data_IF_278296538203
#
_entry.id   IF_278296538203
#
_cell.length_a   1.000
_cell.length_b   1.000
_cell.length_c   1.000
_cell.angle_alpha   90.00
_cell.angle_beta   90.00
_cell.angle_gamma   90.00
#
_symmetry.space_group_name_H-M   'P 1'
#
loop_
_entity.id
_entity.type
_entity.pdbx_description
1 polymer ?
#
# COMPACT_ATOMS: atom_id res chain seq x y z
N UNK A 1 14.97 -17.47 6.25
CA UNK A 1 13.85 -15.70 5.64
C UNK A 1 13.22 -15.88 4.72
N UNK A 2 11.83 -16.16 5.05
CA UNK A 2 10.47 -16.68 4.12
C UNK A 2 9.99 -15.49 2.96
N UNK A 3 10.03 -16.09 1.81
CA UNK A 3 9.55 -15.11 0.62
C UNK A 3 8.41 -15.23 0.66
N UNK A 4 8.05 -14.07 -0.09
CA UNK A 4 6.61 -14.03 -0.99
C UNK A 4 6.22 -14.96 -1.61
N UNK A 5 7.16 -16.00 -2.73
CA UNK A 5 7.37 -17.47 -3.14
C UNK A 5 6.89 -18.51 -2.46
N UNK A 6 7.29 -18.49 -0.93
CA UNK A 6 6.99 -19.36 -0.40
C UNK A 6 5.90 -19.34 0.08
N UNK A 7 5.32 -18.23 0.45
CA UNK A 7 4.28 -17.88 1.72
C UNK A 7 3.10 -17.95 0.66
N UNK A 8 2.83 -17.15 -0.56
CA UNK A 8 1.81 -17.41 -1.58
C UNK A 8 1.93 -18.08 -2.89
N UNK A 9 3.32 -18.26 -3.01
CA UNK A 9 3.38 -18.79 -4.84
C UNK A 9 2.54 -19.37 -5.18
N UNK A 10 1.75 -20.63 -4.56
CA UNK A 10 0.46 -21.28 -4.57
C UNK A 10 -0.40 -20.75 -5.19
N UNK A 11 -0.70 -19.43 -4.35
CA UNK A 11 -1.91 -19.10 -4.41
C UNK A 11 -1.67 -18.37 -6.59
N UNK A 12 -0.93 -18.15 -6.75
CA UNK A 12 -0.80 -17.85 -8.32
C UNK A 12 -1.28 -19.11 -9.15
N UNK A 13 -1.00 -20.30 -8.71
CA UNK A 13 -1.93 -21.29 -9.63
C UNK A 13 -3.49 -21.58 -9.41
N UNK A 14 -4.14 -20.69 -8.64
CA UNK A 14 -5.54 -20.44 -8.46
C UNK A 14 -6.38 -20.20 -9.46
N UNK A 15 -7.20 -20.61 -9.77
CA UNK A 15 -8.28 -20.54 -11.05
C UNK A 15 -8.55 -18.73 -11.01
N UNK A 16 -9.03 -18.37 -10.09
CA UNK A 16 -9.83 -16.71 -9.81
C UNK A 16 -8.18 -16.17 -10.32
N UNK A 17 -7.47 -16.63 -9.54
CA UNK A 17 -5.99 -15.56 -9.74
C UNK A 17 -5.27 -16.14 -11.19
N UNK A 18 -5.65 -16.99 -12.00
CA UNK A 18 -5.22 -17.16 -13.73
C UNK A 18 -6.45 -15.76 -14.10
N UNK A 19 -7.41 -16.12 -13.74
CA UNK A 19 -8.46 -15.83 -14.33
C UNK A 19 -8.37 -13.86 -14.74
N UNK A 20 -7.71 -13.26 -13.53
CA UNK A 20 -7.58 -11.87 -13.18
C UNK A 20 -6.23 -11.62 -14.33
N UNK A 21 -5.42 -12.37 -14.18
CA UNK A 21 -4.13 -12.59 -15.21
C UNK A 21 -4.44 -12.30 -16.62
N UNK A 22 -5.45 -13.15 -17.00
CA UNK A 22 -5.96 -13.34 -18.44
C UNK A 22 -7.11 -12.15 -18.66
N UNK A 23 -7.86 -11.33 -17.72
CA UNK A 23 -8.69 -10.31 -18.56
C UNK A 23 -7.59 -9.33 -18.25
N UNK A 24 -6.58 -9.02 -17.28
CA UNK A 24 -6.02 -7.92 -17.52
C UNK A 24 -4.84 -8.28 -18.76
N UNK A 25 -4.80 -9.31 -19.35
CA UNK A 25 -3.90 -9.38 -20.39
C UNK A 25 -4.61 -9.16 -21.89
N UNK A 26 -6.08 -9.65 -21.83
CA UNK A 26 -6.72 -9.35 -22.57
C UNK A 26 -7.79 -7.94 -23.00
N UNK A 27 -7.83 -7.12 -22.34
CA UNK A 27 -7.43 -5.53 -22.01
C UNK A 27 -6.46 -5.00 -22.74
N UNK A 28 -5.19 -5.18 -22.15
CA UNK A 28 -3.88 -4.64 -22.63
C UNK A 28 -4.29 -4.99 -24.26
N UNK A 29 -4.34 -6.53 -24.47
CA UNK A 29 -4.01 -6.65 -26.01
C UNK A 29 -5.20 -6.37 -26.94
N UNK A 30 -6.41 -6.11 -26.13
CA UNK A 30 -7.60 -4.58 -27.17
C UNK A 30 -7.17 -3.15 -26.96
N UNK A 31 -6.03 -3.46 -26.50
CA UNK A 31 -5.74 -1.52 -27.02
C UNK A 31 -5.73 -0.41 -26.06
N UNK A 32 -6.36 -1.13 -24.45
CA UNK A 32 -6.76 -0.33 -23.39
C UNK A 32 -5.23 -0.21 -23.18
N UNK A 33 -5.03 1.08 -22.21
CA UNK A 33 -4.51 1.67 -21.46
C UNK A 33 -4.56 1.35 -19.81
N UNK A 34 -3.72 0.21 -19.65
CA UNK A 34 -3.86 -0.23 -17.82
C UNK A 34 -2.29 -0.18 -17.17
N UNK A 35 -2.69 0.47 -15.58
CA UNK A 35 -1.70 1.01 -15.13
C UNK A 35 -1.87 -0.25 -14.25
N UNK A 36 -0.81 -0.07 -13.40
CA UNK A 36 0.75 0.36 -13.61
C UNK A 36 1.13 -0.84 -14.74
N UNK A 37 2.18 -0.30 -15.51
CA UNK A 37 2.96 -1.27 -16.43
C UNK A 37 2.82 -2.80 -15.78
N UNK A 38 2.79 -3.88 -16.59
CA UNK A 38 2.85 -5.33 -16.76
C UNK A 38 3.78 -5.53 -15.45
N UNK A 39 5.12 -5.22 -15.69
CA UNK A 39 6.13 -4.98 -15.09
C UNK A 39 6.50 -4.84 -13.27
N UNK A 40 5.37 -3.44 -13.52
CA UNK A 40 5.11 -2.51 -11.83
C UNK A 40 3.87 -3.77 -10.85
N UNK A 41 3.19 -4.30 -11.48
CA UNK A 41 1.93 -4.75 -10.84
C UNK A 41 2.20 -5.47 -9.38
N UNK A 42 3.25 -6.18 -9.19
CA UNK A 42 3.84 -6.66 -7.67
C UNK A 42 4.98 -6.12 -7.27
N UNK A 43 4.89 -4.81 -7.42
CA UNK A 43 6.21 -3.74 -7.27
C UNK A 43 6.31 -3.86 -5.61
N UNK A 44 5.08 -3.54 -4.47
CA UNK A 44 4.96 -3.59 -3.35
C UNK A 44 5.60 -5.04 -2.84
N UNK A 45 5.75 -6.20 -3.10
CA UNK A 45 6.05 -7.69 -2.76
C UNK A 45 7.70 -7.64 -3.29
N UNK A 46 7.90 -7.20 -4.16
CA UNK A 46 9.60 -7.16 -4.74
C UNK A 46 10.22 -5.96 -3.89
N UNK A 47 9.92 -4.77 -3.41
CA UNK A 47 10.45 -3.71 -2.56
C UNK A 47 10.60 -4.05 -1.25
N UNK A 48 9.52 -5.07 -0.60
CA UNK A 48 9.21 -5.63 0.36
C UNK A 48 9.12 -6.97 1.04
N UNK A 49 10.48 -8.01 1.09
CA UNK A 49 10.28 -9.19 0.96
C UNK A 49 8.86 -9.53 2.39
N UNK A 50 8.48 -10.63 2.57
CA UNK A 50 7.50 -11.13 3.47
C UNK A 50 8.18 -10.74 4.80
N UNK A 51 9.68 -11.39 4.99
CA UNK A 51 9.78 -11.06 6.36
C UNK A 51 10.25 -9.89 6.85
N UNK A 52 10.91 -9.00 5.78
CA UNK A 52 10.93 -7.61 5.84
C UNK A 52 9.73 -6.73 5.99
N UNK A 53 8.85 -7.18 6.33
CA UNK A 53 7.28 -6.40 6.38
C UNK A 53 7.67 -6.06 7.94
N UNK A 54 7.60 -4.84 8.43
CA UNK A 54 7.16 -3.80 9.67
C UNK A 54 5.65 -3.27 9.54
N UNK A 55 5.35 -2.53 8.40
CA UNK A 55 4.47 -2.14 8.39
C UNK A 55 3.81 -2.39 6.90
N UNK A 56 2.35 -2.23 7.18
CA UNK A 56 1.26 -2.78 6.16
C UNK A 56 0.32 -1.19 5.79
N UNK A 57 0.40 -0.69 4.45
CA UNK A 57 -0.24 0.30 4.06
C UNK A 57 -1.58 0.62 2.93
N UNK A 58 -2.51 0.16 3.66
CA UNK A 58 -3.57 -0.24 2.51
C UNK A 58 -4.26 0.47 2.02
N UNK A 59 -4.29 0.81 0.24
CA UNK A 59 -4.56 1.91 -0.62
C UNK A 59 -5.91 1.22 -1.54
N UNK A 60 -6.09 2.02 -2.25
CA UNK A 60 -7.56 1.07 -2.90
C UNK A 60 -7.18 0.52 -3.86
N UNK A 61 -7.07 1.67 -4.93
CA UNK A 61 -7.15 1.06 -6.72
C UNK A 61 -5.53 1.79 -6.86
N UNK A 62 -5.27 1.17 -7.93
CA UNK A 62 -3.87 1.79 -8.45
C UNK A 62 -4.05 3.66 -9.23
N UNK A 63 -3.44 4.83 -8.97
CA UNK A 63 -3.42 5.87 -10.10
C UNK A 63 -3.97 5.14 -11.96
N UNK A 64 -4.83 6.08 -11.67
CA UNK A 64 -5.41 5.82 -13.40
C UNK A 64 -5.23 7.31 -14.68
N UNK A 65 -4.04 7.66 -13.82
CA UNK A 65 -3.61 8.64 -14.84
C UNK A 65 -2.01 8.30 -15.34
N UNK A 66 -1.56 8.88 -16.47
CA UNK A 66 -0.30 8.41 -17.34
C UNK A 66 0.74 8.88 -16.30
N UNK A 67 1.44 7.58 -16.26
CA UNK A 67 2.60 7.87 -15.18
C UNK A 67 2.74 7.67 -13.77
N UNK A 68 1.84 7.99 -13.20
CA UNK A 68 1.32 8.01 -12.26
C UNK A 68 1.79 6.72 -11.79
N UNK A 69 0.87 5.82 -11.29
CA UNK A 69 1.17 4.46 -10.64
C UNK A 69 2.44 3.30 -11.23
N UNK A 70 2.82 3.05 -10.31
CA UNK A 70 4.31 2.24 -10.18
C UNK A 70 4.28 0.53 -9.65
N UNK A 71 2.73 0.50 -8.98
CA UNK A 71 2.73 -0.88 -8.49
C UNK A 71 2.82 -0.59 -6.71
N UNK A 72 2.62 0.65 -6.22
CA UNK A 72 2.60 1.12 -4.49
C UNK A 72 1.63 1.57 -4.66
N UNK A 73 0.89 1.36 -3.30
CA UNK A 73 0.13 2.62 -2.83
C UNK A 73 0.20 3.64 -2.48
N UNK A 74 -0.26 4.91 -2.83
CA UNK A 74 -0.19 6.25 -2.72
C UNK A 74 0.87 6.80 -3.19
N UNK A 75 2.08 6.40 -3.52
CA UNK A 75 3.24 6.79 -4.18
C UNK A 75 3.24 6.99 -5.97
N UNK A 76 3.61 7.78 -6.62
CA UNK A 76 4.07 7.97 -7.61
C UNK A 76 5.30 8.13 -8.54
N UNK A 77 5.64 7.84 -9.82
CA UNK A 77 6.79 8.44 -9.85
C UNK A 77 7.41 9.42 -9.72
N UNK A 78 9.08 9.44 -9.71
CA UNK A 78 9.54 11.24 -9.90
C UNK A 78 8.73 12.12 -11.07
N UNK A 79 8.96 13.47 -10.62
CA UNK A 79 8.15 14.79 -11.55
C UNK A 79 6.67 14.78 -12.18
N UNK A 80 6.36 13.49 -11.46
CA UNK A 80 4.72 13.47 -11.14
C UNK A 80 4.16 14.53 -10.65
N UNK A 81 3.12 15.43 -10.38
CA UNK A 81 2.84 16.15 -9.38
C UNK A 81 1.98 15.20 -8.62
N UNK A 82 2.26 15.22 -6.67
CA UNK A 82 2.27 15.10 -5.71
C UNK A 82 0.28 14.93 -5.76
N UNK A 83 -0.30 13.81 -5.68
CA UNK A 83 -1.92 13.67 -5.63
C UNK A 83 -2.12 13.92 -4.59
N UNK A 84 -3.41 14.63 -4.34
CA UNK A 84 -4.03 15.43 -3.08
C UNK A 84 -3.87 14.21 -2.00
N UNK A 85 -3.65 13.40 -1.90
CA UNK A 85 -4.01 12.39 -0.79
C UNK A 85 -2.76 12.36 -0.34
N UNK A 86 -1.85 11.56 -0.99
CA UNK A 86 -0.40 12.48 -0.23
C UNK A 86 0.02 13.49 0.05
N UNK A 87 -0.32 14.69 -0.29
CA UNK A 87 -0.13 15.63 -0.09
C UNK A 87 -0.97 15.70 1.35
N UNK A 88 -1.60 15.65 1.62
CA UNK A 88 -2.22 15.34 3.11
C UNK A 88 -1.82 14.21 3.80
N UNK A 89 -1.14 13.01 3.38
CA UNK A 89 0.04 12.34 3.90
C UNK A 89 1.23 13.10 4.19
N UNK A 90 1.68 13.84 3.56
CA UNK A 90 3.36 14.92 4.20
C UNK A 90 2.55 15.63 4.92
N UNK A 91 1.15 16.47 4.79
CA UNK A 91 1.10 17.63 5.79
C UNK A 91 1.30 17.27 7.17
N UNK A 92 0.12 15.73 7.45
CA UNK A 92 0.27 14.84 8.49
C UNK A 92 1.59 14.19 8.83
N UNK A 93 2.29 13.64 8.47
CA UNK A 93 3.53 13.49 8.34
C UNK A 93 5.32 14.76 9.40
N UNK A 94 4.69 16.31 8.56
CA UNK A 94 4.90 17.55 8.71
C UNK A 94 4.81 17.95 10.25
N UNK A 95 3.35 17.26 10.60
CA UNK A 95 2.82 17.73 12.25
C UNK A 95 3.09 16.54 13.21
N UNK A 96 3.50 15.59 12.50
CA UNK A 96 3.66 13.75 13.23
C UNK A 96 5.23 13.93 13.68
N UNK A 97 5.98 13.85 12.80
CA UNK A 97 7.14 13.52 12.52
C UNK A 97 8.04 14.93 13.19
N UNK A 98 8.83 14.84 14.31
CA UNK A 98 9.73 16.39 14.10
C UNK A 98 10.80 15.83 13.17
N UNK A 99 10.96 17.47 12.64
CA UNK A 99 12.14 17.49 11.41
C UNK A 99 11.77 17.26 9.57
N UNK A 100 10.40 16.37 10.08
CA UNK A 100 10.11 15.92 8.22
C UNK A 100 9.97 17.18 7.38
N UNK A 101 10.64 17.05 6.29
CA UNK A 101 10.44 18.33 5.29
C UNK A 101 9.66 17.46 3.98
N UNK A 102 8.70 18.34 3.44
CA UNK A 102 7.84 17.86 3.08
C UNK A 102 8.52 17.75 1.31
N UNK A 103 8.67 16.65 1.03
CA UNK A 103 9.38 16.17 -0.10
C UNK A 103 8.83 17.13 -1.34
N UNK A 104 9.90 17.50 -2.71
CA UNK A 104 9.04 17.88 -3.84
C UNK A 104 8.57 16.83 -4.70
N UNK A 105 8.29 15.59 -4.44
CA UNK A 105 7.89 14.39 -5.32
C UNK A 105 7.26 13.17 -4.78
N UNK A 106 6.48 12.38 -5.37
CA UNK A 106 5.46 11.48 -4.54
C UNK A 106 6.26 10.06 -4.74
N UNK A 107 7.73 9.70 -4.73
CA UNK A 107 8.28 8.22 -5.14
C UNK A 107 8.32 7.69 -3.72
N UNK A 108 7.68 6.90 -3.19
CA UNK A 108 7.95 6.32 -1.80
C UNK A 108 8.69 5.05 -1.92
N UNK A 109 9.51 4.68 -2.56
CA UNK A 109 10.71 3.55 -2.69
C UNK A 109 11.20 2.78 -1.35
N UNK A 110 11.58 4.31 -0.80
CA UNK A 110 12.70 4.48 0.46
C UNK A 110 11.81 3.94 1.71
N UNK A 111 10.67 4.23 1.50
CA UNK A 111 9.69 3.50 2.54
C UNK A 111 9.54 2.22 2.40
N UNK A 112 9.20 1.84 0.97
CA UNK A 112 9.32 0.12 0.94
C UNK A 112 10.63 -1.00 1.07
N UNK A 113 11.59 -0.32 0.73
CA UNK A 113 12.91 -0.89 1.06
C UNK A 113 13.45 -0.86 2.86
N UNK A 114 12.20 -0.16 3.65
CA UNK A 114 12.70 -0.19 5.30
C UNK A 114 11.73 -1.15 5.34
N UNK A 115 10.67 -1.80 5.02
CA UNK A 115 9.71 -2.77 5.68
C UNK A 115 8.55 -2.14 5.35
N UNK A 116 8.15 -1.16 4.82
CA UNK A 116 6.76 -0.54 4.55
C UNK A 116 6.12 -1.18 3.68
N UNK A 117 5.33 -2.21 3.94
CA UNK A 117 4.26 -2.42 2.05
C UNK A 117 3.24 -1.90 1.90
N UNK A 118 3.04 -1.23 0.90
CA UNK A 118 2.30 -0.27 0.12
C UNK A 118 1.63 -0.73 -0.55
N UNK A 119 0.52 -1.71 -0.15
CA UNK A 119 -0.54 -2.47 -1.24
C UNK A 119 -2.05 -2.14 -1.54
N UNK A 120 -2.00 -1.90 -2.57
CA UNK A 120 -3.45 -1.57 -3.23
C UNK A 120 -4.45 -2.89 -2.94
N UNK A 121 -5.56 -2.89 -2.29
CA UNK A 121 -6.20 -4.13 -2.47
C UNK A 121 -6.55 -3.79 -3.93
N UNK A 122 -6.79 -3.68 -4.80
CA UNK A 122 -6.83 -3.97 -6.59
C UNK A 122 -5.73 -3.55 -7.17
N UNK A 123 -4.81 -4.16 -8.29
CA UNK A 123 -3.77 -4.27 -8.30
C UNK A 123 -3.54 -3.15 -10.04
N UNK A 124 -4.74 -3.46 -10.62
CA UNK A 124 -4.51 -3.03 -11.84
C UNK A 124 -5.72 -2.00 -12.23
N UNK A 125 -5.78 -0.89 -13.22
CA UNK A 125 -7.10 0.02 -13.62
C UNK A 125 -6.68 0.37 -14.77
N UNK A 126 -7.94 0.60 -15.68
CA UNK A 126 -7.87 1.32 -16.85
C UNK A 126 -7.84 2.84 -16.70
N UNK A 127 -6.95 3.53 -17.74
CA UNK A 127 -6.40 4.93 -17.70
C UNK A 127 -7.99 5.79 -17.44
N UNK A 128 -8.17 6.68 -16.63
CA UNK A 128 -9.03 7.71 -16.54
C UNK A 128 -10.48 6.75 -16.04
N UNK A 129 -10.48 5.33 -15.37
CA UNK A 129 -11.86 4.97 -14.86
C UNK A 129 -11.36 4.50 -13.28
N UNK A 130 -11.55 5.38 -12.73
CA UNK A 130 -11.18 4.77 -11.38
C UNK A 130 -12.21 3.42 -10.92
N UNK A 131 -11.75 2.86 -10.36
CA UNK A 131 -12.43 1.15 -9.90
C UNK A 131 -12.65 0.61 -10.77
N UNK A 132 -11.97 0.49 -12.09
CA UNK A 132 -12.59 -0.52 -13.54
C UNK A 132 -12.27 -1.94 -12.97
N UNK A 133 -11.47 -2.10 -12.14
CA UNK A 133 -10.92 -3.80 -11.93
C UNK A 133 -11.05 -4.33 -11.09
N UNK A 134 -12.22 -3.61 -9.79
CA UNK A 134 -12.46 -3.87 -8.88
C UNK A 134 -13.12 -5.52 -8.79
N UNK A 135 -13.73 -5.51 -9.58
CA UNK A 135 -14.80 -6.76 -9.84
C UNK A 135 -13.49 -8.12 -10.55
N UNK A 136 -12.54 -8.04 -10.70
CA UNK A 136 -11.78 -8.55 -11.57
C UNK A 136 -11.10 -9.79 -10.53
N UNK A 137 -11.38 -9.42 -9.12
CA UNK A 137 -11.12 -10.61 -8.12
C UNK A 137 -9.53 -10.42 -7.34
N UNK A 138 -8.67 -9.41 -8.20
CA UNK A 138 -7.63 -8.91 -6.68
C UNK A 138 -8.14 -8.58 -5.41
N UNK A 139 -8.90 -8.40 -5.23
CA UNK A 139 -9.39 -8.15 -3.19
C UNK A 139 -8.80 -9.38 -3.25
N UNK A 140 -9.53 -10.54 -3.09
CA UNK A 140 -9.60 -11.96 -3.54
C UNK A 140 -7.78 -12.33 -3.09
N UNK A 141 -6.77 -11.79 -3.89
CA UNK A 141 -5.72 -12.19 -3.95
C UNK A 141 -4.83 -11.09 -2.46
N UNK A 142 -5.73 -9.96 -2.48
CA UNK A 142 -5.26 -9.19 -1.51
C UNK A 142 -5.80 -9.74 -0.01
N UNK A 143 -6.65 -10.07 0.18
CA UNK A 143 -7.22 -10.49 1.07
C UNK A 143 -6.38 -11.71 1.99
N UNK A 144 -6.03 -12.76 0.59
CA UNK A 144 -5.20 -13.98 1.01
C UNK A 144 -3.80 -13.53 1.59
N UNK A 145 -2.88 -12.12 0.96
CA UNK A 145 -1.62 -11.84 1.54
C UNK A 145 -1.80 -11.18 2.74
N UNK A 146 -3.19 -10.47 3.16
CA UNK A 146 -3.23 -10.06 4.86
C UNK A 146 -3.60 -11.07 5.41
N UNK A 147 -4.02 -11.85 5.33
CA UNK A 147 -4.36 -12.83 6.15
C UNK A 147 -3.47 -13.94 5.99
N UNK A 148 -2.58 -14.17 5.28
CA UNK A 148 -1.11 -14.68 5.19
C UNK A 148 0.05 -14.06 6.49
N UNK A 149 -0.32 -12.66 6.18
CA UNK A 149 0.87 -11.75 7.29
C UNK A 149 0.30 -12.10 8.68
N UNK A 150 -0.96 -11.63 8.63
CA UNK A 150 -1.66 -11.98 10.54
C UNK A 150 -1.45 -13.55 10.73
N UNK A 151 -1.53 -14.24 10.27
CA UNK A 151 -1.21 -15.91 10.37
C UNK A 151 0.27 -16.05 10.88
N UNK A 152 1.09 -15.88 9.76
CA UNK A 152 2.52 -16.07 10.45
C UNK A 152 3.29 -15.59 10.31
N UNK A 153 3.03 -13.89 10.91
CA UNK A 153 3.79 -12.72 11.64
C UNK A 153 2.99 -12.80 12.62
N UNK A 154 4.50 -11.55 13.53
CA UNK A 154 3.90 -11.06 14.58
C UNK A 154 4.73 -9.63 15.18
N UNK A 155 4.14 -8.91 15.63
CA UNK A 155 4.41 -7.00 15.49
C UNK A 155 4.40 -6.57 14.64
N UNK A 156 3.17 -6.47 13.40
CA UNK A 156 3.17 -5.82 12.65
C UNK A 156 2.52 -4.32 12.49
N UNK A 157 2.45 -3.63 12.45
CA UNK A 157 1.41 -2.40 12.26
C UNK A 157 0.77 -2.38 10.71
N UNK A 158 -0.39 -2.39 11.15
CA UNK A 158 -1.24 -2.04 10.24
C UNK A 158 -2.10 -0.89 9.98
N UNK A 159 -1.79 0.22 9.03
CA UNK A 159 -2.66 1.14 8.97
C UNK A 159 -3.57 1.05 7.89
N UNK A 160 -4.90 1.67 8.80
CA UNK A 160 -6.57 1.62 8.12
C UNK A 160 -7.13 2.27 7.77
N UNK A 161 -6.39 3.29 6.67
CA UNK A 161 -7.41 4.76 6.03
C UNK A 161 -8.35 4.21 5.41
N UNK A 162 -9.20 5.27 5.86
CA UNK A 162 -10.94 4.89 5.37
C UNK A 162 -11.96 3.70 5.55
N UNK A 163 -12.77 3.94 5.26
CA UNK A 163 -14.19 2.74 5.40
C UNK A 163 -13.36 1.21 4.86
N UNK A 164 -12.76 1.24 3.86
CA UNK A 164 -12.53 0.41 2.85
C UNK A 164 -11.38 -0.28 3.66
N UNK A 165 -10.24 -0.05 3.78
CA UNK A 165 -9.24 -0.44 4.81
C UNK A 165 -9.21 -1.23 6.22
N UNK A 166 -10.11 -0.25 6.21
CA UNK A 166 -10.98 -0.53 7.69
C UNK A 166 -11.40 -2.13 7.76
N UNK A 167 -12.25 -2.15 7.04
CA UNK A 167 -13.00 -3.57 6.66
C UNK A 167 -12.14 -4.53 6.10
N UNK A 168 -11.73 -4.34 5.57
CA UNK A 168 -10.44 -5.19 4.51
C UNK A 168 -9.79 -6.12 5.81
N UNK A 169 -9.26 -5.27 7.00
CA UNK A 169 -8.36 -5.60 7.97
C UNK A 169 -9.33 -5.80 9.23
N UNK A 170 -10.78 -5.98 9.56
CA UNK A 170 -11.30 -6.81 10.55
C UNK A 170 -10.61 -7.61 11.08
N UNK A 171 -10.30 -8.82 9.95
CA UNK A 171 -10.00 -10.33 10.76
C UNK A 171 -8.65 -9.98 11.33
N UNK A 172 -7.72 -8.90 11.65
CA UNK A 172 -6.50 -8.94 12.10
C UNK A 172 -6.44 -8.97 13.50
N UNK A 173 -5.57 -10.20 13.81
CA UNK A 173 -5.28 -10.20 15.03
C UNK A 173 -4.66 -9.08 15.63
N UNK A 174 -5.47 -8.42 16.41
CA UNK A 174 -5.12 -6.67 17.43
C UNK A 174 -4.34 -7.32 18.80
N UNK A 175 -4.37 -8.67 19.27
CA UNK A 175 -3.24 -9.17 20.19
C UNK A 175 -1.71 -9.55 19.75
N UNK A 176 -1.40 -9.85 18.42
CA UNK A 176 -0.64 -9.85 17.32
C UNK A 176 0.03 -9.04 16.98
N UNK A 177 -0.48 -7.98 16.42
CA UNK A 177 -0.37 -6.94 15.79
C UNK A 177 -1.24 -5.10 16.26
N UNK A 178 -0.54 -4.35 15.98
CA UNK A 178 -1.08 -3.30 15.46
C UNK A 178 -1.57 -2.30 14.57
N UNK A 179 -2.90 -2.20 15.30
CA UNK A 179 -4.00 -1.58 13.99
C UNK A 179 -4.43 -0.55 14.14
N UNK A 180 -3.54 0.32 13.36
CA UNK A 180 -4.71 2.11 13.58
C UNK A 180 -4.94 2.35 12.53
N UNK A 181 -5.87 2.97 12.97
CA UNK A 181 -7.43 3.39 11.87
C UNK A 181 -7.44 4.82 12.12
N UNK A 182 -7.77 5.10 10.66
CA UNK A 182 -8.10 6.51 10.92
C UNK A 182 -9.08 6.99 8.98
N UNK A 183 -9.69 8.25 9.06
CA UNK A 183 -10.38 8.44 7.90
C UNK A 183 -9.04 8.44 7.05
N UNK A 184 -9.51 8.23 5.79
CA UNK A 184 -8.80 8.32 3.94
C UNK A 184 -8.00 9.86 4.30
N UNK A 185 -6.91 9.52 3.72
CA UNK A 185 -6.12 10.82 3.39
C UNK A 185 -6.35 12.01 2.49
N UNK A 186 -7.96 11.42 1.82
CA UNK A 186 -8.54 11.99 0.59
C UNK A 186 -9.07 13.57 1.65
N UNK A 187 -8.74 14.48 0.18
CA UNK A 187 -9.39 16.22 1.13
C UNK A 187 -10.88 15.72 1.21
N UNK A 188 -11.85 15.18 0.85
CA UNK A 188 -13.16 14.60 1.04
C UNK A 188 -13.01 14.28 2.24
N UNK A 189 -12.01 13.76 3.25
CA UNK A 189 -12.35 13.19 4.82
C UNK A 189 -10.92 13.36 5.59
N UNK A 190 -10.12 14.14 5.17
CA UNK A 190 -8.66 14.22 6.31
C UNK A 190 -8.93 15.38 7.06
N UNK A 191 -9.63 15.77 6.97
CA UNK A 191 -9.99 16.99 8.38
C UNK A 191 -10.87 16.14 8.77
N UNK A 192 -11.62 14.94 9.00
CA UNK A 192 -12.33 14.64 9.91
C UNK A 192 -11.84 13.11 11.16
N UNK A 193 -9.95 13.68 11.23
CA UNK A 193 -9.54 12.53 11.71
C UNK A 193 -8.24 12.12 11.08
N UNK A 194 -8.01 11.97 9.86
CA UNK A 194 -6.42 11.71 9.49
C UNK A 194 -5.45 12.69 9.50
N UNK A 195 -5.76 13.82 9.44
CA UNK A 195 -5.65 15.40 10.11
C UNK A 195 -4.99 15.19 11.88
N UNK A 196 -3.85 15.10 12.04
CA UNK A 196 -3.87 14.61 13.64
C UNK A 196 -3.87 13.26 14.25
N UNK A 197 -4.10 12.09 14.05
CA UNK A 197 -4.32 10.87 13.96
C UNK A 197 -2.77 10.43 14.38
N UNK A 198 -1.37 11.35 14.26
CA UNK A 198 -0.27 10.64 14.58
C UNK A 198 0.36 8.97 14.65
N UNK A 199 -0.23 8.58 13.53
CA UNK A 199 0.05 7.15 12.63
C UNK A 199 1.68 7.38 12.95
N UNK A 200 2.20 7.62 12.28
CA UNK A 200 3.36 7.74 11.71
C UNK A 200 4.35 7.21 13.30
N UNK A 201 4.31 8.41 14.18
CA UNK A 201 5.01 8.45 15.15
C UNK A 201 4.89 7.21 16.11
N UNK A 202 3.24 7.04 16.47
CA UNK A 202 2.34 5.88 16.59
C UNK A 202 3.27 4.55 16.54
N UNK A 203 2.81 4.26 15.12
CA UNK A 203 4.44 3.14 13.81
C UNK A 203 5.53 2.80 14.83
N UNK A 204 6.50 3.81 14.93
CA UNK A 204 7.64 4.36 15.41
C UNK A 204 8.08 3.71 16.91
N UNK A 205 7.14 4.12 17.49
CA UNK A 205 6.76 3.62 19.02
C UNK A 205 6.93 2.23 19.36
N UNK A 206 5.57 1.83 18.81
CA UNK A 206 5.16 0.73 18.54
C UNK A 206 6.10 -0.17 18.11
N UNK A 207 7.27 -0.12 16.82
CA UNK A 207 8.31 -1.09 16.42
C UNK A 207 9.44 -0.94 17.13
N UNK A 208 9.60 0.39 18.01
CA UNK A 208 11.02 0.21 18.78
C UNK A 208 10.60 -0.59 20.37
N UNK A 209 9.29 -0.48 20.84
CA UNK A 209 8.87 -1.53 21.51
C UNK A 209 8.79 -2.77 21.25
N UNK A 210 8.95 -3.40 20.21
CA UNK A 210 8.90 -4.71 19.51
C UNK A 210 10.70 -4.76 19.38
N UNK A 211 11.48 -4.01 19.96
CA UNK A 211 12.98 -4.07 19.10
C UNK A 211 13.19 -4.06 18.14
N UNK A 212 12.12 -3.61 17.09
CA UNK A 212 12.68 -3.32 15.93
C UNK A 212 13.19 -1.82 15.09
N UNK A 213 13.78 -1.59 14.34
CA UNK A 213 13.93 -0.42 13.89
C UNK A 213 12.90 0.44 12.92
N UNK A 214 12.93 1.47 13.82
CA UNK A 214 11.73 2.68 13.43
C UNK A 214 11.89 2.31 12.23
N UNK A 215 10.95 3.52 11.42
CA UNK A 215 11.14 3.82 9.91
C UNK A 215 11.54 5.33 9.85
N UNK A 216 12.54 5.62 9.04
CA UNK A 216 12.78 7.04 8.61
C UNK A 216 11.81 7.10 7.30
N UNK A 217 10.91 8.29 7.81
CA UNK A 217 9.71 8.65 7.36
C UNK A 217 9.99 9.67 6.33
N UNK A 218 11.36 10.23 6.34
CA UNK A 218 11.73 11.20 4.89
C UNK A 218 11.91 10.57 3.67
N UNK A 219 12.11 11.65 2.81
CA UNK A 219 12.68 10.79 1.55
C UNK A 219 14.01 11.58 1.47
N UNK A 220 14.60 10.60 0.25
CA UNK A 220 16.04 11.30 -0.28
C UNK A 220 15.48 12.35 -1.11
N UNK A 221 16.88 13.52 -1.46
CA UNK A 221 16.61 14.32 -2.30
C UNK A 221 16.44 13.02 -4.28
N UNK A 222 15.74 14.00 -4.97
CA UNK A 222 16.00 13.20 -6.70
C UNK A 222 16.56 13.85 -7.60
#
# INVERSE_FOLDING_TARGET
MRTWKDMIGSEKAQPYFQHILQQVQQQRDSGKIIYPPKTDVFNAFRYTEFDQVKVVILGQDPYHGPNQAHGLAFSVRPNVQIPPSLQNIYKELSQDITGFHIPNHGYLVSWAQQGVLLLNTVLTVEQGKAHSHANFGWETFTDHVIATLNHHTQGLVFLLWGSHAQKKGQFIDRQKHCVLTAPHPSPLSAHRGFLGCHHFSSTNQYLIQQGKTPIDWSLPNL
#
